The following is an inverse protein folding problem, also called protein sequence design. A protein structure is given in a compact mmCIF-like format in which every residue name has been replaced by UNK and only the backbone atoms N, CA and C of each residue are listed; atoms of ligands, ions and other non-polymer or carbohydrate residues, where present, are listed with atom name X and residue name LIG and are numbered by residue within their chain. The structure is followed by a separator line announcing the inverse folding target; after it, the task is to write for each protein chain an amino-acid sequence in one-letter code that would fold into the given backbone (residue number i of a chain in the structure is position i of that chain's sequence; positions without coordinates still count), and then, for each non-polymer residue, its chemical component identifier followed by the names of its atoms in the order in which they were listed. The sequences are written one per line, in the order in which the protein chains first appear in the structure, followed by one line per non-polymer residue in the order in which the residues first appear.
data_IF_055306147173
#
_entry.id   IF_055306147173
#
_cell.length_a   1.000
_cell.length_b   1.000
_cell.length_c   1.000
_cell.angle_alpha   90.00
_cell.angle_beta   90.00
_cell.angle_gamma   90.00
#
_symmetry.space_group_name_H-M   'P 1'
#
loop_
_entity.id
_entity.type
_entity.pdbx_description
1 polymer ?
#
# COMPACT_ATOMS: atom_id res chain seq x y z
N UNK A 1 18.74 -5.38 1.09
CA UNK A 1 17.90 -5.57 0.49
C UNK A 1 17.20 -4.88 -0.43
N UNK A 2 16.36 -5.52 -1.02
CA UNK A 2 15.90 -4.62 -2.99
C UNK A 2 15.53 -2.80 -2.45
N UNK A 3 15.14 -1.88 -3.47
CA UNK A 3 14.48 -1.35 -3.26
C UNK A 3 13.34 -1.46 -3.07
N UNK A 4 12.34 -2.36 -3.69
CA UNK A 4 10.83 -2.94 -3.42
C UNK A 4 10.73 -3.43 -2.13
N UNK A 5 11.45 -4.22 -1.49
CA UNK A 5 11.19 -4.32 -0.20
C UNK A 5 11.65 -3.27 0.44
N UNK A 6 12.11 -2.05 0.19
CA UNK A 6 12.11 -0.99 1.35
C UNK A 6 10.84 -0.17 0.65
N UNK A 7 10.38 -0.29 -0.34
CA UNK A 7 9.27 0.50 -0.50
C UNK A 7 7.72 -0.20 0.41
N UNK A 8 7.84 -1.45 -0.02
CA UNK A 8 6.89 -2.53 0.80
C UNK A 8 6.81 -2.14 2.09
N UNK A 9 7.96 -2.00 3.03
CA UNK A 9 7.87 -1.73 4.47
C UNK A 9 7.75 -0.25 5.23
N UNK A 10 7.94 0.53 4.04
CA UNK A 10 7.49 2.38 4.33
C UNK A 10 6.12 1.97 4.18
N UNK A 11 5.57 1.38 3.11
CA UNK A 11 3.89 1.49 3.51
C UNK A 11 2.89 0.65 4.22
N UNK A 12 3.56 -0.50 4.75
CA UNK A 12 3.52 -1.45 5.56
C UNK A 12 3.51 -0.91 6.74
N UNK A 13 3.89 0.32 7.53
CA UNK A 13 3.82 0.80 8.66
C UNK A 13 2.37 1.48 8.83
N UNK A 14 2.05 1.66 7.44
CA UNK A 14 0.60 2.25 8.18
C UNK A 14 -0.71 1.22 7.93
N UNK A 15 -0.45 -0.09 8.22
CA UNK A 15 -1.19 -1.43 8.17
C UNK A 15 -0.92 -2.00 9.81
N UNK A 16 -2.24 -2.39 10.23
CA UNK A 16 -2.46 -2.95 11.38
C UNK A 16 -1.88 -4.51 10.90
N UNK A 17 -1.28 -5.50 12.00
CA UNK A 17 -1.30 -6.63 11.96
C UNK A 17 -2.05 -7.78 11.40
N UNK A 18 -2.98 -7.23 11.19
CA UNK A 18 -4.80 -7.76 10.35
C UNK A 18 -4.19 -7.60 9.68
N UNK A 19 -4.32 -6.29 8.81
CA UNK A 19 -4.55 -6.05 7.11
C UNK A 19 -3.22 -6.71 6.73
N UNK A 20 -1.52 -6.46 7.11
CA UNK A 20 -0.74 -7.01 6.66
C UNK A 20 -0.59 -8.22 6.28
N UNK A 21 -0.98 -9.02 7.31
CA UNK A 21 -1.66 -10.24 6.92
C UNK A 21 -2.56 -10.80 5.95
N UNK A 22 -3.28 -10.00 6.17
CA UNK A 22 -4.19 -10.58 5.11
C UNK A 22 -3.82 -10.31 3.43
N UNK A 23 -2.51 -9.23 2.99
CA UNK A 23 -1.97 -9.17 2.32
C UNK A 23 -0.90 -10.08 1.25
N UNK A 24 -0.94 -11.46 2.69
CA UNK A 24 -0.57 -12.21 2.25
C UNK A 24 -1.21 -13.82 2.20
N UNK A 25 -2.13 -13.45 1.56
CA UNK A 25 -2.79 -14.90 1.29
C UNK A 25 -2.42 -16.41 1.00
N UNK A 26 -1.49 -16.46 0.50
CA UNK A 26 -1.03 -17.97 -0.06
C UNK A 26 0.00 -18.15 0.92
N UNK A 27 0.29 -19.42 1.04
CA UNK A 27 1.36 -20.08 1.74
C UNK A 27 2.45 -19.62 1.29
N UNK A 28 3.57 -18.89 1.89
CA UNK A 28 4.53 -17.69 1.52
C UNK A 28 5.68 -18.54 2.12
N UNK A 29 6.99 -18.31 1.07
CA UNK A 29 8.08 -18.97 1.29
C UNK A 29 8.80 -18.04 2.52
N UNK A 30 10.09 -18.15 2.47
CA UNK A 30 10.83 -17.56 3.14
C UNK A 30 11.16 -16.15 3.69
N UNK A 31 10.77 -15.99 2.41
CA UNK A 31 10.93 -14.29 2.39
C UNK A 31 9.67 -13.42 2.62
N UNK A 32 8.50 -13.69 2.33
CA UNK A 32 7.46 -13.38 2.56
C UNK A 32 7.20 -13.55 4.41
N UNK A 33 7.91 -14.46 4.86
CA UNK A 33 7.92 -14.81 6.40
C UNK A 33 8.76 -13.03 6.77
N UNK A 34 10.02 -13.01 6.18
CA UNK A 34 10.94 -12.16 6.35
C UNK A 34 10.26 -11.03 6.58
N UNK A 35 9.90 -10.44 5.38
CA UNK A 35 9.02 -9.31 5.43
C UNK A 35 8.01 -8.94 6.22
N UNK A 36 7.06 -10.02 6.99
CA UNK A 36 6.29 -9.96 7.77
C UNK A 36 6.91 -9.53 9.37
N UNK A 37 7.78 -10.19 9.46
CA UNK A 37 8.85 -10.15 10.65
C UNK A 37 9.32 -9.02 10.98
N UNK A 38 9.79 -8.02 9.70
CA UNK A 38 10.51 -6.85 10.05
C UNK A 38 9.26 -5.37 9.66
N UNK A 39 8.43 -5.94 9.01
CA UNK A 39 7.14 -5.01 9.20
C UNK A 39 6.49 -5.17 10.49
N UNK A 40 6.31 -6.11 10.90
CA UNK A 40 6.20 -6.30 13.19
C UNK A 40 6.67 -5.19 13.76
N UNK A 41 7.92 -5.28 13.38
CA UNK A 41 9.61 -4.71 13.88
C UNK A 41 8.94 -3.13 13.90
N UNK A 42 8.35 -2.69 12.81
CA UNK A 42 7.93 -0.86 13.09
C UNK A 42 7.15 -0.90 13.82
N UNK A 43 7.40 0.87 14.33
CA UNK A 43 6.45 1.51 15.48
C UNK A 43 5.50 1.24 14.70
N UNK A 44 4.35 1.25 15.83
CA UNK A 44 2.85 0.94 15.64
C UNK A 44 2.54 2.64 15.72
N UNK A 45 2.55 3.98 16.06
CA UNK A 45 2.18 5.24 16.01
C UNK A 45 1.46 5.58 14.58
N UNK A 46 1.76 4.87 13.28
CA UNK A 46 1.20 5.36 11.78
C UNK A 46 -0.02 4.78 11.58
N UNK A 47 0.23 3.39 12.30
CA UNK A 47 -1.17 2.59 12.02
C UNK A 47 -2.30 2.77 11.41
N UNK A 48 -3.10 2.40 10.77
CA UNK A 48 -4.78 3.33 10.55
C UNK A 48 -5.38 2.08 10.81
N UNK A 49 -6.36 1.40 11.52
CA UNK A 49 -6.81 0.32 11.54
C UNK A 49 -8.22 0.51 10.54
N UNK A 50 -8.29 1.65 9.84
CA UNK A 50 -9.20 1.74 8.71
C UNK A 50 -8.54 0.85 7.64
N UNK A 51 -8.08 0.70 7.59
CA UNK A 51 -6.59 0.34 6.33
C UNK A 51 -7.02 -1.52 6.48
N UNK A 52 -8.55 -2.22 5.88
CA UNK A 52 -8.44 -4.01 6.16
C UNK A 52 -7.19 -4.43 5.51
N UNK A 53 -6.84 -4.09 4.10
CA UNK A 53 -6.38 -4.71 3.49
C UNK A 53 -5.14 -4.16 2.03
N UNK A 54 -4.16 -4.78 1.62
CA UNK A 54 -2.90 -4.37 1.30
C UNK A 54 -2.61 -5.20 -0.18
N UNK A 55 -2.52 -4.16 -1.00
CA UNK A 55 -2.07 -4.90 -2.26
C UNK A 55 -0.59 -4.25 -2.66
N UNK A 56 0.22 -4.80 -3.07
CA UNK A 56 1.22 -3.71 -3.59
C UNK A 56 1.60 -4.42 -5.02
N UNK A 57 1.41 -3.93 -5.72
CA UNK A 57 1.48 -4.72 -7.15
C UNK A 57 2.08 -3.72 -8.17
N UNK A 58 2.69 -4.34 -9.39
CA UNK A 58 2.89 -3.71 -10.87
C UNK A 58 1.69 -3.56 -11.50
N UNK A 59 0.00 -3.56 -11.17
CA UNK A 59 -0.39 -3.42 -12.47
C UNK A 59 -1.80 -3.76 -11.83
N UNK A 60 -3.04 -2.86 -12.28
CA UNK A 60 -4.41 -2.95 -11.82
C UNK A 60 -4.89 -3.79 -11.70
N UNK A 61 -4.28 -5.21 -12.29
CA UNK A 61 -4.81 -6.11 -12.41
C UNK A 61 -5.18 -7.30 -11.31
N UNK A 62 -3.93 -7.04 -10.54
CA UNK A 62 -4.15 -7.24 -8.84
C UNK A 62 -5.02 -6.66 -8.25
N UNK A 63 -5.67 -5.71 -8.44
CA UNK A 63 -6.83 -5.52 -7.87
C UNK A 63 -8.24 -6.17 -8.20
N UNK A 64 -8.27 -5.86 -9.33
CA UNK A 64 -9.65 -7.21 -9.70
C UNK A 64 -9.62 -8.01 -9.68
N UNK A 65 -8.75 -8.96 -9.37
CA UNK A 65 -8.65 -10.56 -8.98
C UNK A 65 -8.80 -10.65 -7.45
N UNK A 66 -8.60 -9.58 -7.09
CA UNK A 66 -8.94 -9.68 -5.27
C UNK A 66 -10.04 -8.57 -5.00
N UNK A 67 -10.65 -8.22 -5.70
CA UNK A 67 -11.97 -7.15 -5.27
C UNK A 67 -12.69 -7.99 -4.87
N UNK A 68 -13.90 -8.87 -5.13
CA UNK A 68 -14.69 -9.67 -4.55
C UNK A 68 -14.22 -10.16 -2.91
N UNK A 69 -12.81 -10.35 -2.75
CA UNK A 69 -12.45 -10.69 -1.37
C UNK A 69 -12.39 -9.76 -0.66
N UNK A 70 -12.18 -8.66 -0.87
CA UNK A 70 -11.79 -7.39 0.13
C UNK A 70 -12.95 -6.55 0.52
N UNK A 71 -13.17 -6.61 1.80
CA UNK A 71 -13.91 -5.98 2.65
C UNK A 71 -13.43 -4.55 3.33
N UNK A 72 -13.78 -3.89 3.10
CA UNK A 72 -13.58 -2.47 3.16
C UNK A 72 -12.78 -1.94 2.70
N UNK A 73 -11.82 -0.56 3.25
CA UNK A 73 -10.90 -0.07 3.28
C UNK A 73 -9.59 -0.67 2.84
N UNK A 74 -9.24 -0.26 1.28
CA UNK A 74 -7.68 -0.88 0.81
C UNK A 74 -6.81 -0.22 0.49
N UNK A 75 -5.35 -0.47 0.82
CA UNK A 75 -4.29 0.54 0.38
C UNK A 75 -3.44 -0.19 -1.16
N UNK A 76 -3.45 0.45 -1.53
CA UNK A 76 -2.94 0.10 -3.03
C UNK A 76 -1.55 0.89 -3.42
N UNK A 77 -0.14 0.04 -3.37
CA UNK A 77 0.78 0.76 -4.09
C UNK A 77 1.01 -0.14 -4.80
N UNK A 78 0.81 1.15 -6.13
CA UNK A 78 1.55 0.33 -7.66
C UNK A 78 2.48 1.03 -7.90
N UNK A 79 3.73 -0.12 -8.56
CA UNK A 79 5.05 0.33 -8.38
C UNK A 79 5.10 0.15 -10.03
N UNK A 80 5.67 1.10 -10.48
CA UNK A 80 6.52 0.99 -11.79
C UNK A 80 8.02 1.12 -12.34
N UNK A 81 8.20 1.34 -13.26
CA UNK A 81 9.51 0.54 -14.03
C UNK A 81 10.56 1.27 -13.17
N UNK A 82 11.84 1.09 -12.78
CA UNK A 82 12.70 2.06 -12.32
C UNK A 82 13.79 2.37 -13.90
N UNK A 83 13.97 3.86 -13.52
CA UNK A 83 14.18 4.20 -14.86
C UNK A 83 15.90 4.97 -14.52
N UNK A 84 17.01 4.22 -15.14
CA UNK A 84 18.58 4.92 -14.80
C UNK A 84 18.90 5.63 -15.49
N UNK A 85 19.35 6.72 -15.19
CA UNK A 85 20.04 8.02 -15.91
C UNK A 85 21.85 7.93 -15.19
N UNK A 86 22.35 8.08 -16.42
CA UNK A 86 23.58 8.69 -16.50
C UNK A 86 24.05 9.83 -16.89
N UNK A 87 24.51 10.68 -15.81
CA UNK A 87 24.44 12.58 -16.13
C UNK A 87 25.73 12.67 -16.93
N UNK A 88 26.03 13.99 -16.83
CA UNK A 88 27.62 14.53 -17.45
C UNK A 88 29.03 14.52 -16.95
N UNK A 89 28.64 14.35 -15.21
CA UNK A 89 29.35 14.06 -14.39
C UNK A 89 29.37 12.41 -14.02
N UNK A 90 28.83 11.33 -14.56
CA UNK A 90 28.92 10.32 -14.37
C UNK A 90 27.84 9.57 -13.44
N UNK A 91 27.10 10.38 -12.78
CA UNK A 91 26.41 10.30 -11.72
C UNK A 91 25.30 9.33 -12.20
N UNK A 92 24.98 8.18 -11.67
CA UNK A 92 23.86 7.25 -12.02
C UNK A 92 22.61 7.47 -11.08
N UNK A 93 21.43 7.87 -11.76
CA UNK A 93 20.23 8.03 -11.14
C UNK A 93 19.43 7.22 -11.38
N UNK A 94 18.73 6.58 -10.37
CA UNK A 94 17.33 5.61 -10.11
C UNK A 94 16.28 6.19 -9.72
N UNK A 95 15.36 6.39 -11.10
CA UNK A 95 14.13 6.97 -10.62
C UNK A 95 13.01 5.31 -10.59
N UNK A 96 11.87 5.83 -9.39
CA UNK A 96 11.28 4.42 -9.07
C UNK A 96 9.47 5.36 -8.93
N UNK A 97 9.19 5.67 -10.14
CA UNK A 97 7.45 5.68 -9.33
C UNK A 97 6.63 4.99 -9.14
N UNK A 98 5.90 5.70 -7.69
CA UNK A 98 5.01 4.72 -6.83
C UNK A 98 3.77 5.67 -6.89
N UNK A 99 2.74 4.84 -7.18
CA UNK A 99 1.18 5.08 -7.17
C UNK A 99 0.53 4.43 -5.80
N UNK A 100 0.04 5.33 -5.30
CA UNK A 100 -0.39 5.40 -3.77
C UNK A 100 -2.48 5.37 -3.94
N UNK A 101 -3.16 4.72 -4.02
CA UNK A 101 -4.06 4.51 -4.01
C UNK A 101 -5.08 3.77 -2.68
N UNK A 102 -5.96 5.05 -1.98
CA UNK A 102 -7.19 4.20 -0.84
C UNK A 102 -8.61 4.48 -1.52
N UNK A 103 -8.60 3.10 -1.45
CA UNK A 103 -10.12 2.62 -2.51
C UNK A 103 -10.54 1.52 -1.18
N UNK A 104 -12.00 1.89 -1.55
CA UNK A 104 -13.26 0.48 -1.10
C UNK A 104 -13.57 -0.17 -2.36
N UNK A 105 -14.92 -1.25 -2.07
CA UNK A 105 -15.36 -1.96 -3.05
C UNK A 105 -16.51 -1.36 -2.86
N UNK A 106 -16.68 -0.87 -4.05
CA UNK A 106 -18.76 0.28 -3.91
C UNK A 106 -19.77 -1.44 -3.73
N UNK A 107 -20.14 -1.33 -3.25
CA UNK A 107 -21.74 -2.17 -2.98
C UNK A 107 -22.77 -1.54 -4.06
N UNK A 108 -23.83 -2.01 -4.76
CA UNK A 108 -24.86 -1.85 -5.84
C UNK A 108 -25.93 -1.08 -4.74
N UNK A 109 -26.31 -1.68 -3.58
CA UNK A 109 -27.02 -1.23 -2.08
C UNK A 109 -26.61 0.17 -1.65
N UNK A 110 -25.60 0.43 -1.71
CA UNK A 110 -25.05 1.85 -0.67
C UNK A 110 -26.01 3.47 -1.54
N UNK A 111 -26.31 3.71 -0.23
CA UNK A 111 -26.89 4.94 -0.19
C UNK A 111 -25.87 6.22 -0.47
N UNK A 112 -26.12 7.27 -1.43
CA UNK A 112 -25.47 8.47 -1.18
C UNK A 112 -24.40 8.88 0.10
N UNK A 113 -25.29 8.67 1.37
CA UNK A 113 -24.65 9.68 2.40
C UNK A 113 -23.72 8.25 3.15
N UNK A 114 -23.67 6.98 3.06
CA UNK A 114 -22.87 6.06 2.89
C UNK A 114 -21.82 6.39 1.93
N UNK A 115 -21.76 6.40 0.86
CA UNK A 115 -20.81 6.72 0.22
C UNK A 115 -19.73 8.01 0.05
N UNK A 116 -20.81 8.64 0.54
CA UNK A 116 -19.90 9.96 1.21
C UNK A 116 -19.61 9.79 2.48
N UNK A 117 -19.48 9.16 3.64
CA UNK A 117 -18.41 8.95 4.63
C UNK A 117 -17.57 8.41 4.28
N UNK A 118 -17.79 7.10 3.58
CA UNK A 118 -16.61 6.43 2.85
C UNK A 118 -15.01 6.85 2.20
N UNK A 119 -15.99 7.78 1.17
CA UNK A 119 -14.87 9.04 0.75
C UNK A 119 -14.20 9.55 1.63
N UNK A 120 -15.07 10.36 2.29
CA UNK A 120 -14.71 11.07 3.38
C UNK A 120 -13.53 10.65 4.38
N UNK A 121 -13.37 9.56 4.60
CA UNK A 121 -12.52 8.34 5.70
C UNK A 121 -11.35 8.09 4.51
N UNK A 122 -11.68 7.91 3.43
CA UNK A 122 -10.90 7.43 2.54
C UNK A 122 -9.47 8.76 2.25
N UNK A 123 -10.36 10.12 2.27
CA UNK A 123 -9.77 10.98 1.91
C UNK A 123 -8.43 11.50 2.79
N UNK A 124 -9.18 11.43 4.29
CA UNK A 124 -8.65 11.49 5.62
C UNK A 124 -7.23 10.38 5.65
N UNK A 125 -7.38 9.58 5.17
CA UNK A 125 -6.01 8.60 5.19
C UNK A 125 -5.25 9.09 4.05
N UNK A 126 -5.56 9.02 3.29
CA UNK A 126 -4.53 9.04 1.86
C UNK A 126 -3.97 10.50 2.14
N UNK A 127 -4.99 11.63 2.62
CA UNK A 127 -3.97 12.66 2.90
C UNK A 127 -3.05 12.60 4.02
N UNK A 128 -3.57 11.53 5.36
CA UNK A 128 -2.20 11.51 6.47
C UNK A 128 -1.24 11.01 5.60
N UNK A 129 -1.27 9.37 4.87
CA UNK A 129 -0.36 8.88 4.23
C UNK A 129 0.74 10.32 3.28
N UNK A 130 0.21 10.52 2.78
CA UNK A 130 0.65 12.14 2.06
C UNK A 130 1.78 12.81 2.62
N UNK A 131 0.96 13.24 3.83
CA UNK A 131 1.84 14.54 4.39
C UNK A 131 2.95 13.25 5.26
N UNK A 132 2.78 12.22 5.63
CA UNK A 132 4.09 11.54 6.14
C UNK A 132 5.19 11.60 5.21
N UNK A 133 4.58 11.03 3.92
CA UNK A 133 5.55 10.94 2.85
C UNK A 133 6.18 12.17 2.73
N UNK A 134 5.67 13.35 2.31
CA UNK A 134 6.55 14.85 2.13
C UNK A 134 7.10 15.14 3.42
N UNK A 135 6.85 14.88 4.66
CA UNK A 135 7.82 15.15 5.87
C UNK A 135 8.81 14.05 6.19
N UNK A 136 9.20 12.79 5.71
CA UNK A 136 9.99 11.47 5.85
C UNK A 136 11.20 12.02 4.79
#
# INVERSE_FOLDING_TARGET
MSILSDIFLYFAQFLTPEALEAAFRLPSGYIHQQLLEQAGQQPADRQDPRIKDFIFSISRESVQKRIDNIKGIYLFVEYSTVSSKIDSVDVKTDSFRVGVTVACPRSQDQDNATEMIWQDEMLDIISTIRRHMRDD
#
